data_IF_183327892367
#
_entry.id   IF_183327892367
#
_cell.length_a   1.000
_cell.length_b   1.000
_cell.length_c   1.000
_cell.angle_alpha   90.00
_cell.angle_beta   90.00
_cell.angle_gamma   90.00
#
_symmetry.space_group_name_H-M   'P 1'
#
loop_
_entity.id
_entity.type
_entity.pdbx_description
1 polymer ?
#
# COMPACT_ATOMS: atom_id res chain seq x y z
N UNK A 1 17.57 4.00 -6.27
CA UNK A 1 16.24 2.75 -6.75
C UNK A 1 15.97 3.78 -8.14
N UNK A 2 15.41 3.16 -9.14
CA UNK A 2 15.00 3.51 -10.67
C UNK A 2 13.55 3.24 -10.62
N UNK A 3 12.67 3.39 -11.40
CA UNK A 3 11.46 3.56 -11.64
C UNK A 3 10.51 2.20 -11.68
N UNK A 4 11.48 1.30 -11.32
CA UNK A 4 10.62 -0.27 -11.18
C UNK A 4 11.15 -0.44 -9.91
N UNK A 5 11.50 -0.16 -8.60
CA UNK A 5 11.82 -0.24 -7.50
C UNK A 5 13.25 -1.48 -7.11
N UNK A 6 13.70 -1.62 -8.44
CA UNK A 6 15.16 -1.63 -8.79
C UNK A 6 16.05 -0.93 -8.18
N UNK A 7 17.62 -1.29 -7.20
CA UNK A 7 18.59 -0.46 -7.66
C UNK A 7 19.03 -0.04 -8.59
N UNK A 8 18.45 1.34 -9.24
CA UNK A 8 19.43 1.35 -10.23
C UNK A 8 20.90 2.56 -9.65
N UNK A 9 22.10 1.17 -10.49
CA UNK A 9 23.35 2.08 -9.75
C UNK A 9 24.57 0.94 -9.80
N UNK A 10 24.16 -0.20 -10.17
CA UNK A 10 24.71 -1.85 -9.97
C UNK A 10 24.52 -2.31 -11.28
N UNK A 11 26.08 -2.19 -12.01
CA UNK A 11 25.73 -3.19 -13.34
C UNK A 11 25.36 -4.53 -12.58
N UNK A 12 24.47 -5.57 -13.11
CA UNK A 12 24.54 -6.99 -12.55
C UNK A 12 25.83 -7.58 -12.63
N UNK A 13 26.47 -7.96 -11.94
CA UNK A 13 27.70 -8.69 -11.91
C UNK A 13 27.44 -10.09 -13.12
N UNK A 14 28.47 -10.02 -13.74
CA UNK A 14 28.93 -11.39 -14.59
C UNK A 14 28.62 -12.72 -13.55
N UNK A 15 28.89 -12.54 -12.41
CA UNK A 15 28.89 -13.77 -11.68
C UNK A 15 28.59 -13.17 -9.72
N UNK A 16 27.44 -14.24 -9.16
CA UNK A 16 27.67 -14.09 -7.94
C UNK A 16 27.70 -14.80 -7.10
N UNK A 17 28.90 -14.19 -5.99
CA UNK A 17 29.26 -15.38 -5.08
C UNK A 17 28.40 -15.64 -3.55
N UNK A 18 28.32 -17.19 -3.93
CA UNK A 18 27.68 -17.56 -2.52
C UNK A 18 28.45 -18.25 -1.58
N UNK A 19 28.37 -18.11 -0.34
CA UNK A 19 29.07 -18.84 0.90
C UNK A 19 28.45 -19.69 1.93
N UNK A 20 28.51 -20.48 2.00
CA UNK A 20 27.33 -20.82 2.72
C UNK A 20 25.75 -20.42 2.87
N UNK A 21 25.18 -20.18 2.00
CA UNK A 21 23.94 -20.11 1.73
C UNK A 21 23.88 -18.48 1.72
N UNK A 22 24.92 -17.70 2.06
CA UNK A 22 25.21 -16.23 2.09
C UNK A 22 25.61 -15.61 0.82
N UNK A 23 25.46 -14.43 0.70
CA UNK A 23 25.74 -13.44 -0.33
C UNK A 23 26.62 -12.68 0.41
N UNK A 24 28.12 -13.50 -0.60
CA UNK A 24 29.67 -12.28 -0.01
C UNK A 24 29.90 -11.58 -0.41
N UNK A 25 29.03 -10.52 -1.26
CA UNK A 25 29.18 -9.38 -2.08
C UNK A 25 28.26 -8.55 -0.82
N UNK A 26 27.95 -7.97 -0.18
CA UNK A 26 26.79 -7.32 0.98
C UNK A 26 27.38 -5.43 0.65
N UNK A 27 27.75 -4.97 -0.33
CA UNK A 27 27.64 -3.75 -0.45
C UNK A 27 27.59 -3.57 -2.36
N UNK A 28 26.63 -2.70 -2.55
CA UNK A 28 26.28 -2.23 -3.68
C UNK A 28 26.03 -3.39 -4.88
N UNK A 29 25.68 -4.73 -4.42
CA UNK A 29 25.21 -5.85 -5.69
C UNK A 29 24.04 -5.89 -5.86
N UNK A 30 23.11 -6.15 -6.41
CA UNK A 30 21.83 -6.69 -7.07
C UNK A 30 22.01 -8.24 -6.42
N UNK A 31 21.38 -8.08 -5.25
CA UNK A 31 20.79 -9.90 -4.90
C UNK A 31 19.87 -10.49 -5.73
N UNK A 32 19.84 -11.72 -5.85
CA UNK A 32 19.04 -12.81 -6.28
C UNK A 32 17.80 -12.35 -5.77
N UNK A 33 16.15 -11.80 -6.70
CA UNK A 33 15.14 -11.61 -5.82
C UNK A 33 13.83 -12.13 -6.91
N UNK A 34 13.23 -12.99 -6.33
CA UNK A 34 12.00 -13.35 -7.37
C UNK A 34 10.62 -12.37 -6.92
N UNK A 35 11.07 -11.55 -5.63
CA UNK A 35 10.16 -11.06 -4.78
C UNK A 35 10.59 -9.73 -4.78
N UNK A 36 10.31 -9.03 -4.57
CA UNK A 36 10.41 -7.42 -3.68
C UNK A 36 11.38 -7.01 -2.53
N UNK A 37 11.52 -8.80 -2.25
CA UNK A 37 12.13 -8.69 -0.97
C UNK A 37 13.32 -9.74 -0.85
N UNK A 38 14.01 -9.38 -0.25
CA UNK A 38 15.56 -10.22 -0.09
C UNK A 38 15.39 -11.47 0.09
N UNK A 39 16.22 -12.45 -0.14
CA UNK A 39 16.36 -13.83 0.19
C UNK A 39 17.52 -13.71 0.78
N UNK A 40 17.92 -13.83 1.97
CA UNK A 40 18.90 -13.96 2.89
C UNK A 40 20.10 -15.14 2.60
N UNK A 41 19.05 -16.19 2.52
CA UNK A 41 19.71 -17.52 2.43
C UNK A 41 19.46 -18.93 0.89
N UNK A 42 20.39 -19.45 0.31
CA UNK A 42 19.51 -19.62 -0.68
C UNK A 42 20.19 -21.55 -0.90
N UNK A 43 19.41 -22.20 -0.92
CA UNK A 43 19.51 -23.62 -0.49
C UNK A 43 19.36 -24.28 -2.15
N UNK A 44 20.25 -25.75 -2.25
CA UNK A 44 19.91 -26.69 -3.58
C UNK A 44 18.57 -27.60 -3.52
N UNK A 45 18.05 -27.69 -2.27
CA UNK A 45 17.28 -28.53 -1.67
C UNK A 45 16.01 -27.80 -1.66
N UNK A 46 14.27 -28.29 -2.08
CA UNK A 46 13.27 -27.85 -1.18
C UNK A 46 13.12 -27.65 0.47
N UNK A 47 13.60 -28.64 0.70
CA UNK A 47 13.11 -28.92 2.35
C UNK A 47 14.60 -27.94 3.10
N UNK A 48 15.51 -27.21 2.25
CA UNK A 48 16.15 -26.16 2.52
C UNK A 48 17.18 -26.34 3.82
N UNK A 49 17.68 -27.86 3.05
CA UNK A 49 18.52 -28.91 3.78
C UNK A 49 20.33 -28.51 3.96
N UNK A 50 20.42 -27.91 3.01
CA UNK A 50 21.81 -28.00 2.21
C UNK A 50 21.55 -26.41 1.71
N UNK A 51 22.71 -25.67 1.73
CA UNK A 51 23.03 -24.55 1.55
C UNK A 51 23.32 -24.65 0.40
N UNK A 52 23.84 -23.23 -0.80
CA UNK A 52 24.18 -23.22 -1.65
C UNK A 52 25.48 -22.59 -1.58
N UNK A 53 26.63 -23.11 -2.28
CA UNK A 53 27.78 -22.29 -2.12
C UNK A 53 28.32 -22.68 -3.64
N UNK A 54 28.62 -21.58 -4.18
CA UNK A 54 29.30 -21.35 -5.20
C UNK A 54 28.94 -20.01 -6.12
N UNK A 55 28.66 -20.10 -7.42
CA UNK A 55 28.47 -18.99 -8.31
C UNK A 55 27.31 -18.89 -8.54
N UNK A 56 26.77 -18.06 -8.68
CA UNK A 56 25.12 -17.72 -9.93
C UNK A 56 25.78 -17.10 -11.00
N UNK A 57 25.52 -17.21 -12.43
CA UNK A 57 25.53 -16.77 -13.30
C UNK A 57 23.81 -15.82 -13.85
N UNK A 58 23.46 -14.66 -13.92
CA UNK A 58 22.03 -14.98 -13.68
C UNK A 58 21.72 -14.40 -15.32
N UNK A 59 22.79 -14.40 -16.57
CA UNK A 59 21.81 -14.08 -17.35
C UNK A 59 22.29 -15.48 -18.06
N UNK A 60 22.50 -16.38 -17.96
CA UNK A 60 23.00 -17.78 -18.34
C UNK A 60 21.63 -18.84 -17.36
N UNK A 61 21.06 -17.83 -16.66
CA UNK A 61 20.07 -18.45 -15.43
C UNK A 61 20.77 -20.28 -15.15
N UNK A 62 22.06 -20.40 -14.75
CA UNK A 62 22.49 -21.41 -13.89
C UNK A 62 23.59 -20.91 -12.99
N UNK A 63 23.05 -21.57 -11.80
CA UNK A 63 23.94 -22.06 -10.43
C UNK A 63 24.95 -22.91 -10.56
N UNK A 64 26.37 -22.74 -10.48
CA UNK A 64 27.43 -23.70 -10.68
C UNK A 64 27.70 -23.75 -8.78
N UNK A 65 27.79 -24.49 -7.81
CA UNK A 65 27.73 -24.93 -6.61
C UNK A 65 29.83 -25.32 -6.99
N UNK A 66 30.43 -25.22 -5.76
CA UNK A 66 31.51 -25.10 -5.30
C UNK A 66 32.13 -26.87 -6.00
N UNK A 67 31.09 -27.66 -5.80
CA UNK A 67 31.59 -28.86 -6.02
C UNK A 67 31.28 -29.39 -7.47
N UNK A 68 31.15 -27.90 -8.37
CA UNK A 68 30.76 -28.56 -10.01
C UNK A 68 29.88 -28.88 -10.34
N UNK A 69 28.66 -29.07 -9.35
CA UNK A 69 27.20 -29.16 -10.08
C UNK A 69 26.81 -27.86 -10.05
N UNK A 70 25.64 -27.94 -11.59
CA UNK A 70 24.81 -26.83 -11.99
C UNK A 70 23.59 -27.28 -11.34
N UNK A 71 22.91 -26.05 -10.85
CA UNK A 71 21.66 -25.63 -10.57
C UNK A 71 20.77 -24.70 -11.42
N UNK A 72 19.46 -25.18 -12.11
CA UNK A 72 18.58 -24.27 -12.59
C UNK A 72 17.78 -23.78 -11.53
N UNK A 73 17.40 -23.91 -10.37
CA UNK A 73 17.01 -23.84 -9.52
C UNK A 73 16.96 -23.76 -7.74
N UNK A 74 17.14 -22.28 -6.95
CA UNK A 74 17.78 -22.60 -5.58
C UNK A 74 16.29 -22.16 -5.25
N UNK A 75 16.53 -22.76 -4.02
CA UNK A 75 15.21 -22.32 -2.76
C UNK A 75 15.75 -21.50 -1.77
N UNK A 76 14.95 -21.17 -1.35
CA UNK A 76 14.95 -19.67 -0.11
C UNK A 76 14.08 -19.33 0.47
N UNK A 77 14.00 -19.08 2.21
CA UNK A 77 12.71 -17.86 2.23
C UNK A 77 12.77 -16.68 1.51
N UNK A 78 11.37 -16.35 1.11
CA UNK A 78 11.47 -14.66 0.77
C UNK A 78 10.40 -14.50 2.00
N UNK A 79 10.52 -13.20 2.55
CA UNK A 79 9.39 -12.50 3.26
C UNK A 79 7.99 -11.73 1.94
N UNK A 80 7.18 -12.33 2.16
CA UNK A 80 6.15 -11.64 1.56
C UNK A 80 5.85 -11.18 2.46
N UNK A 81 5.58 -9.72 1.79
CA UNK A 81 5.08 -7.97 2.21
C UNK A 81 3.51 -7.80 1.82
N UNK A 82 3.09 -7.04 2.28
CA UNK A 82 1.91 -6.86 2.44
C UNK A 82 0.60 -7.18 2.11
N UNK A 83 -0.02 -6.87 0.74
CA UNK A 83 -1.69 -7.91 0.55
C UNK A 83 -1.11 -9.69 0.30
N UNK A 84 0.16 -10.36 0.06
CA UNK A 84 0.04 -11.82 0.28
C UNK A 84 0.49 -12.02 1.27
N UNK A 85 0.98 -11.37 2.56
CA UNK A 85 1.56 -11.31 3.63
C UNK A 85 0.06 -12.00 4.27
N UNK A 86 -0.78 -10.75 4.28
CA UNK A 86 -2.23 -11.05 5.28
C UNK A 86 -2.68 -12.04 4.06
N UNK A 87 -3.17 -12.24 2.94
CA UNK A 87 -3.89 -13.53 2.51
C UNK A 87 -3.13 -14.99 2.94
N UNK A 88 -1.60 -14.82 3.30
CA UNK A 88 -1.12 -15.95 3.86
C UNK A 88 -1.60 -15.81 5.52
N UNK A 89 -1.60 -15.30 5.93
CA UNK A 89 -1.98 -15.56 7.32
C UNK A 89 -3.70 -15.45 7.67
N UNK A 90 -4.63 -14.83 7.11
CA UNK A 90 -5.52 -15.37 6.80
C UNK A 90 -6.19 -17.20 6.48
N UNK A 91 -5.33 -17.30 5.11
CA UNK A 91 -5.39 -18.65 4.35
C UNK A 91 -5.21 -19.84 5.96
N UNK A 92 -3.62 -19.48 6.48
CA UNK A 92 -3.20 -20.28 8.10
C UNK A 92 -4.17 -20.29 8.52
N UNK A 93 -4.37 -19.04 9.46
CA UNK A 93 -5.61 -18.42 10.73
C UNK A 93 -6.95 -19.18 10.25
N UNK A 94 -7.86 -18.97 9.49
CA UNK A 94 -9.04 -19.67 8.80
C UNK A 94 -8.61 -21.14 8.26
N UNK A 95 -7.74 -21.93 8.47
CA UNK A 95 -7.39 -23.61 7.92
C UNK A 95 -8.95 -24.40 8.68
N UNK A 96 -8.84 -24.33 9.69
CA UNK A 96 -9.97 -25.15 10.68
C UNK A 96 -11.30 -24.89 9.88
N UNK A 97 -11.61 -23.75 9.31
CA UNK A 97 -12.94 -23.46 8.96
C UNK A 97 -13.01 -23.71 7.26
N UNK A 98 -11.93 -23.90 6.76
CA UNK A 98 -11.55 -24.38 5.25
C UNK A 98 -10.50 -23.33 4.34
N UNK A 99 -10.62 -24.07 3.03
CA UNK A 99 -9.18 -22.99 2.42
C UNK A 99 -9.45 -21.57 1.41
N UNK A 100 -10.47 -21.13 1.81
CA UNK A 100 -11.04 -19.81 1.57
C UNK A 100 -10.91 -18.39 2.22
N UNK A 101 -9.89 -18.33 3.31
CA UNK A 101 -9.46 -16.93 3.69
C UNK A 101 -8.39 -16.21 2.81
N UNK A 102 -8.00 -17.08 1.78
CA UNK A 102 -7.11 -15.86 1.23
C UNK A 102 -8.37 -15.04 0.34
N UNK A 103 -9.22 -16.22 -0.09
CA UNK A 103 -10.18 -15.38 -1.45
C UNK A 103 -11.31 -14.66 -0.45
N UNK A 104 -11.47 -14.30 0.97
CA UNK A 104 -11.99 -13.30 2.36
C UNK A 104 -11.11 -12.07 1.74
N UNK A 105 -9.59 -12.23 1.92
CA UNK A 105 -8.80 -10.83 1.95
C UNK A 105 -8.70 -10.11 0.74
N UNK A 106 -8.72 -11.28 -0.58
CA UNK A 106 -8.87 -10.30 -2.06
C UNK A 106 -10.27 -9.34 -2.14
N UNK A 107 -11.27 -10.36 -1.97
CA UNK A 107 -12.71 -9.71 -1.87
C UNK A 107 -12.71 -8.25 -0.76
N UNK A 108 -12.02 -8.67 0.55
CA UNK A 108 -12.33 -7.20 1.59
C UNK A 108 -11.51 -6.34 0.79
N UNK A 109 -9.86 -6.60 0.10
CA UNK A 109 -9.46 -5.59 -0.39
C UNK A 109 -9.26 -4.84 -1.05
N UNK A 110 -10.49 -5.37 -2.24
CA UNK A 110 -11.01 -5.00 -3.74
C UNK A 110 -12.16 -4.22 -3.23
N UNK A 111 -13.20 -4.54 -2.18
CA UNK A 111 -14.46 -3.46 -1.50
C UNK A 111 -13.83 -2.44 -0.94
N UNK A 112 -12.61 -2.62 -0.01
CA UNK A 112 -12.00 -1.16 0.70
C UNK A 112 -11.34 -0.20 -0.55
N UNK A 113 -10.18 -1.06 -1.71
CA UNK A 113 -9.46 -0.28 -2.86
C UNK A 113 -11.04 0.87 -3.37
N UNK A 114 -12.27 0.21 -3.75
CA UNK A 114 -13.22 0.66 -4.02
C UNK A 114 -14.14 2.21 -3.35
N UNK A 115 -14.38 1.68 -2.30
CA UNK A 115 -15.19 2.68 -1.04
C UNK A 115 -13.71 3.87 -1.24
N UNK A 116 -12.75 3.83 -1.12
CA UNK A 116 -11.83 4.53 -1.05
C UNK A 116 -11.76 5.65 -2.10
N UNK A 117 -11.24 4.96 -3.25
CA UNK A 117 -11.47 5.39 -4.84
C UNK A 117 -13.04 6.18 -4.79
N UNK A 118 -14.01 5.82 -4.14
CA UNK A 118 -15.33 6.67 -4.74
C UNK A 118 -15.33 8.13 -3.59
N UNK A 119 -14.77 7.51 -2.39
CA UNK A 119 -14.22 8.91 -1.22
C UNK A 119 -13.85 9.68 -1.62
N UNK A 120 -12.15 9.67 -2.47
CA UNK A 120 -11.32 10.56 -2.71
C UNK A 120 -11.72 11.02 -3.89
N UNK A 121 -12.73 10.07 -4.96
CA UNK A 121 -13.58 10.81 -5.95
C UNK A 121 -14.24 12.14 -5.88
N UNK A 122 -14.85 11.73 -4.88
CA UNK A 122 -15.92 13.15 -4.04
C UNK A 122 -15.49 14.06 -3.33
N UNK A 123 -14.29 13.42 -2.88
CA UNK A 123 -13.28 14.78 -2.18
C UNK A 123 -12.60 15.62 -3.30
N UNK A 124 -12.08 15.43 -4.35
CA UNK A 124 -11.50 15.85 -5.63
C UNK A 124 -12.72 16.56 -6.28
N UNK A 125 -13.92 16.12 -6.68
CA UNK A 125 -15.37 16.89 -6.90
C UNK A 125 -15.30 18.03 -6.43
N UNK A 126 -15.56 18.28 -5.09
CA UNK A 126 -15.66 19.17 -4.51
C UNK A 126 -14.34 20.17 -4.25
N UNK A 127 -13.38 19.86 -4.57
CA UNK A 127 -12.12 20.42 -4.85
C UNK A 127 -11.98 21.43 -5.98
N UNK A 128 -12.09 20.44 -7.13
CA UNK A 128 -12.75 21.32 -8.40
C UNK A 128 -13.55 22.08 -8.49
N UNK A 129 -15.08 21.71 -7.82
CA UNK A 129 -15.66 22.95 -8.09
C UNK A 129 -15.81 24.05 -7.33
N UNK A 130 -15.01 24.11 -5.77
CA UNK A 130 -14.42 25.11 -5.40
C UNK A 130 -13.65 25.81 -5.88
N UNK A 131 -12.65 25.48 -6.79
CA UNK A 131 -11.46 26.65 -7.42
C UNK A 131 -11.99 26.70 -9.31
N UNK A 132 -12.44 26.12 -9.60
CA UNK A 132 -12.60 25.95 -11.27
C UNK A 132 -14.64 25.94 -11.33
N UNK A 133 -15.36 26.23 -10.37
CA UNK A 133 -16.60 26.16 -10.65
C UNK A 133 -16.76 24.71 -10.87
N UNK A 134 -19.01 24.40 -11.28
CA UNK A 134 -19.01 23.21 -11.76
C UNK A 134 -18.73 22.74 -12.56
N UNK A 135 -17.80 23.09 -14.06
CA UNK A 135 -18.01 22.69 -15.39
C UNK A 135 -16.82 21.86 -14.97
N UNK A 136 -15.65 22.11 -14.24
CA UNK A 136 -14.44 21.34 -13.89
C UNK A 136 -14.67 19.91 -13.54
N UNK A 137 -15.85 19.76 -12.80
CA UNK A 137 -15.93 18.25 -12.07
C UNK A 137 -15.86 17.22 -13.06
N UNK A 138 -16.61 16.98 -14.03
CA UNK A 138 -16.39 16.54 -15.62
C UNK A 138 -15.21 16.14 -15.84
N UNK A 139 -14.21 17.02 -16.03
CA UNK A 139 -13.22 16.99 -16.72
C UNK A 139 -12.12 15.97 -15.23
N UNK A 140 -12.52 16.40 -14.39
CA UNK A 140 -11.71 16.16 -13.44
C UNK A 140 -12.14 14.74 -13.23
N UNK A 141 -13.59 14.16 -13.03
CA UNK A 141 -14.16 12.93 -13.38
C UNK A 141 -13.51 11.79 -14.26
N UNK A 142 -13.20 11.78 -15.12
CA UNK A 142 -12.40 11.93 -16.48
C UNK A 142 -10.93 11.19 -15.76
N UNK A 143 -10.08 12.30 -15.79
CA UNK A 143 -8.43 12.43 -14.96
C UNK A 143 -8.37 11.76 -13.68
N UNK A 144 -9.18 11.59 -12.56
CA UNK A 144 -9.32 10.97 -11.71
C UNK A 144 -9.18 9.27 -12.35
N UNK A 145 -10.24 9.02 -13.15
CA UNK A 145 -10.54 7.33 -13.75
C UNK A 145 -9.08 6.96 -14.26
N UNK A 146 -8.56 8.06 -14.93
CA UNK A 146 -6.93 7.58 -16.44
C UNK A 146 -6.27 7.47 -14.57
N UNK A 147 -5.88 8.42 -13.67
CA UNK A 147 -4.93 7.92 -13.40
C UNK A 147 -5.28 6.81 -11.71
N UNK A 148 -6.53 6.26 -12.13
CA UNK A 148 -6.43 4.69 -11.23
C UNK A 148 -5.72 3.85 -12.07
N UNK A 149 -5.95 3.95 -13.40
CA UNK A 149 -5.34 3.33 -14.50
C UNK A 149 -3.92 3.15 -14.32
N UNK A 150 -3.05 4.55 -14.88
CA UNK A 150 -2.15 5.03 -14.31
C UNK A 150 -1.30 4.27 -12.92
N UNK A 151 -1.72 4.34 -12.18
CA UNK A 151 -1.28 3.29 -10.72
C UNK A 151 -1.44 1.83 -11.05
N UNK A 152 -2.27 1.75 -11.77
CA UNK A 152 -2.25 -0.19 -11.75
C UNK A 152 -1.10 -0.44 -12.61
N UNK A 153 -0.43 0.09 -13.17
CA UNK A 153 0.62 0.27 -13.96
C UNK A 153 2.01 0.93 -13.71
N UNK A 154 2.21 1.62 -12.48
CA UNK A 154 3.19 1.91 -11.80
C UNK A 154 3.87 1.61 -11.28
N UNK A 155 5.31 1.37 -10.55
CA UNK A 155 5.50 0.10 -9.46
C UNK A 155 5.09 0.79 -7.86
N UNK A 156 4.55 -0.09 -7.25
CA UNK A 156 4.10 0.18 -5.92
C UNK A 156 4.78 1.47 -5.12
N UNK A 157 6.90 1.40 -4.99
CA UNK A 157 7.26 2.68 -4.51
C UNK A 157 7.12 3.52 -5.09
N UNK A 158 6.84 3.79 -6.09
CA UNK A 158 6.95 4.96 -6.89
C UNK A 158 5.38 5.51 -5.88
N UNK A 159 3.90 4.90 -6.12
CA UNK A 159 3.18 5.32 -6.13
C UNK A 159 2.84 5.77 -4.75
N UNK A 160 3.45 5.11 -3.67
CA UNK A 160 3.89 5.57 -2.03
C UNK A 160 4.51 6.65 -1.97
N UNK A 161 5.32 6.71 -2.81
CA UNK A 161 6.80 7.85 -2.85
C UNK A 161 5.60 9.58 -2.53
N UNK A 162 4.99 8.66 -4.16
CA UNK A 162 4.07 10.74 -4.71
C UNK A 162 3.06 10.56 -3.85
N UNK A 163 2.38 9.44 -2.90
CA UNK A 163 1.26 9.58 -2.48
C UNK A 163 1.67 10.44 -0.80
N UNK A 164 2.58 10.03 -0.54
CA UNK A 164 3.27 11.15 0.52
C UNK A 164 3.62 12.07 0.43
N UNK A 165 4.00 12.39 -0.85
CA UNK A 165 4.17 13.94 -1.24
C UNK A 165 3.00 14.66 -1.09
N UNK A 166 2.09 14.04 -2.40
CA UNK A 166 0.71 14.66 -2.57
C UNK A 166 -0.15 14.76 -0.91
N UNK A 167 -0.29 13.51 0.30
CA UNK A 167 -0.78 13.89 1.27
C UNK A 167 0.23 15.00 2.57
N UNK A 168 1.45 15.13 2.14
CA UNK A 168 1.93 15.89 3.24
C UNK A 168 1.74 17.71 2.95
N UNK A 169 1.68 17.78 1.40
CA UNK A 169 1.06 19.47 0.91
C UNK A 169 0.00 19.30 1.13
N UNK A 170 -1.30 18.56 1.44
CA UNK A 170 -2.44 18.39 1.64
C UNK A 170 -2.68 19.06 3.17
N UNK A 171 -1.74 17.71 3.98
CA UNK A 171 -1.70 17.85 5.70
C UNK A 171 -0.98 19.14 6.41
N UNK A 172 0.04 19.60 5.60
CA UNK A 172 0.55 21.00 6.28
C UNK A 172 -0.17 22.40 6.48
N UNK A 173 -1.04 22.74 5.52
CA UNK A 173 -1.63 23.66 5.50
C UNK A 173 -3.03 23.66 6.25
N UNK A 174 -3.72 22.25 5.87
CA UNK A 174 -4.66 22.10 7.43
C UNK A 174 -4.31 21.98 8.27
N UNK A 175 -3.12 21.32 9.36
CA UNK A 175 -2.87 21.35 10.39
C UNK A 175 -2.77 23.10 10.69
N UNK A 176 -1.68 23.13 9.90
CA UNK A 176 -1.64 25.09 10.53
C UNK A 176 -3.44 25.68 10.69
N UNK A 177 -4.19 25.77 9.93
CA UNK A 177 -5.16 26.18 9.67
C UNK A 177 -6.17 25.98 10.64
N UNK A 178 -5.82 24.40 11.49
CA UNK A 178 -6.55 24.10 12.09
C UNK A 178 -5.62 24.62 13.69
N UNK A 179 -4.01 25.06 14.08
CA UNK A 179 -3.60 25.42 14.84
C UNK A 179 -4.64 26.51 15.46
N UNK A 180 -4.29 27.63 14.45
CA UNK A 180 -4.55 29.10 14.19
C UNK A 180 -6.44 29.13 14.15
N UNK A 181 -7.22 27.99 13.86
CA UNK A 181 -8.78 28.37 14.08
C UNK A 181 -9.20 27.41 15.59
N UNK A 182 -8.12 26.95 16.64
CA UNK A 182 -8.68 25.96 17.72
C UNK A 182 -9.21 26.91 18.64
N UNK A 183 -8.86 28.69 18.91
CA UNK A 183 -9.71 28.90 19.56
C UNK A 183 -10.85 30.07 19.25
N UNK A 184 -11.10 29.70 18.35
CA UNK A 184 -12.38 29.57 17.35
C UNK A 184 -13.58 28.54 17.62
N UNK A 185 -12.68 27.04 17.35
CA UNK A 185 -13.76 26.25 17.41
C UNK A 185 -14.07 26.20 18.89
N UNK A 186 -13.23 26.44 19.91
CA UNK A 186 -12.95 25.87 21.05
C UNK A 186 -14.38 26.92 21.64
N UNK A 187 -14.42 27.95 21.46
CA UNK A 187 -15.89 29.34 21.41
C UNK A 187 -16.80 28.97 21.19
N UNK A 188 -17.08 28.70 19.64
CA UNK A 188 -18.27 27.65 19.34
C UNK A 188 -18.75 26.32 19.49
N UNK A 189 -17.63 26.00 20.09
CA UNK A 189 -18.10 24.73 20.89
C UNK A 189 -18.69 24.92 22.14
N UNK A 190 -18.12 25.41 22.38
CA UNK A 190 -18.77 26.27 24.13
C UNK A 190 -20.52 26.56 23.86
N UNK A 191 -20.86 27.48 22.76
CA UNK A 191 -21.51 27.93 23.13
C UNK A 191 -22.94 27.34 22.23
N UNK A 192 -22.45 26.50 21.15
CA UNK A 192 -23.23 24.82 21.07
C UNK A 192 -23.61 24.48 22.21
N UNK A 193 -22.74 23.67 23.15
CA UNK A 193 -23.38 23.04 24.45
C UNK A 193 -24.00 24.05 25.12
N UNK A 194 -24.17 25.47 25.53
CA UNK A 194 -24.56 26.26 26.43
C UNK A 194 -25.99 26.45 25.75
N UNK A 195 -26.08 26.63 24.40
CA UNK A 195 -27.81 26.45 23.79
C UNK A 195 -28.44 25.80 23.68
N UNK A 196 -27.50 23.99 24.19
CA UNK A 196 -28.22 22.93 24.38
C UNK A 196 -29.65 22.55 23.12
N UNK A 197 -29.12 22.87 21.91
CA UNK A 197 -30.31 23.32 20.46
C UNK A 197 -31.06 21.69 20.39
N UNK A 198 -29.82 20.55 20.69
CA UNK A 198 -30.45 18.90 20.92
C UNK A 198 -31.85 18.93 21.30
N UNK A 199 -32.19 19.93 23.01
CA UNK A 199 -33.15 19.72 23.91
C UNK A 199 -34.24 20.75 23.09
N UNK A 200 -33.91 21.70 22.30
CA UNK A 200 -34.97 22.56 21.54
C UNK A 200 -35.52 22.31 20.41
N UNK A 201 -34.78 21.37 19.98
CA UNK A 201 -34.66 20.32 18.64
C UNK A 201 -36.51 19.43 19.18
N UNK A 202 -35.96 18.41 20.15
CA UNK A 202 -36.31 17.20 20.94
C UNK A 202 -38.08 18.06 21.31
N UNK A 203 -37.76 19.13 21.81
CA UNK A 203 -39.33 19.89 22.21
C UNK A 203 -39.86 20.29 20.87
N UNK A 204 -39.27 21.02 20.35
CA UNK A 204 -39.96 21.39 18.34
C UNK A 204 -40.56 19.82 17.99
N UNK A 205 -39.90 18.82 18.03
CA UNK A 205 -40.35 17.21 17.59
C UNK A 205 -41.38 17.08 18.38
N UNK A 206 -41.81 17.40 19.36
CA UNK A 206 -42.99 16.49 20.34
C UNK A 206 -43.60 17.75 20.42
N UNK A 207 -43.83 18.98 19.92
CA UNK A 207 -44.64 19.74 19.76
C UNK A 207 -45.45 19.81 18.12
N UNK A 208 -44.63 19.21 17.33
CA UNK A 208 -45.36 18.51 15.90
C UNK A 208 -46.09 17.95 15.79
N UNK A 209 -45.57 16.74 16.39
CA UNK A 209 -46.03 15.10 16.82
C UNK A 209 -47.42 15.28 17.46
N UNK A 210 -47.55 16.47 18.79
CA UNK A 210 -48.59 16.75 19.44
C UNK A 210 -49.61 17.49 18.62
N UNK A 211 -48.94 18.24 17.25
CA UNK A 211 -50.02 19.09 16.41
C UNK A 211 -50.60 18.39 15.52
N UNK A 212 -49.80 16.72 14.98
CA UNK A 212 -50.36 16.17 13.82
C UNK A 212 -49.42 16.27 12.65
N UNK A 213 -48.63 16.88 12.57
CA UNK A 213 -47.16 17.86 11.85
C UNK A 213 -46.42 16.93 11.20
N UNK A 214 -46.20 15.57 12.02
CA UNK A 214 -45.44 15.00 11.86
C UNK A 214 -45.82 13.61 12.55
#
# INVERSE_FOLDING_TARGET
MDAEGMRAGAEAPAELVIEDGLHTQTVDVPLLAWHDVHVEELFIDADMTVRFSGTIDPAGAIAEAADGNRHTTLYGLAYESGAPLTQAGFRIGLSPLGDWGGTIVVLAVLLFALSTAISWSYYGDRCANYLFGSVAVLPYKFAFVTMHFVGAVLPLAVIWNLGDLFLAIVIVPNLIALVLLSPQVLAETRSYFERKPWRENEEKRRALKRAGKL
#
